data_IF_269498723801
#
_entry.id   IF_269498723801
#
_cell.length_a   1.000
_cell.length_b   1.000
_cell.length_c   1.000
_cell.angle_alpha   90.00
_cell.angle_beta   90.00
_cell.angle_gamma   90.00
#
_symmetry.space_group_name_H-M   'P 1'
#
loop_
_entity.id
_entity.type
_entity.pdbx_description
1 polymer ?
#
# COMPACT_ATOMS: atom_id res chain seq x y z
N UNK A 1 13.83 22.27 8.22
CA UNK A 1 12.93 21.40 8.06
C UNK A 1 11.63 21.85 8.35
N UNK A 2 10.66 21.98 7.12
CA UNK A 2 8.89 21.85 7.33
C UNK A 2 8.39 20.67 8.19
N UNK A 3 8.08 21.41 9.23
CA UNK A 3 6.62 21.10 10.08
C UNK A 3 5.88 20.48 9.32
N UNK A 4 5.59 19.30 9.29
CA UNK A 4 4.11 18.42 8.08
C UNK A 4 3.55 18.64 9.34
N UNK A 5 2.36 19.73 8.95
CA UNK A 5 1.33 19.85 9.86
C UNK A 5 0.19 19.08 8.89
N UNK A 6 -0.10 18.02 10.01
CA UNK A 6 -1.63 16.79 9.33
C UNK A 6 -2.38 17.67 9.39
N UNK A 7 -3.92 17.14 9.14
CA UNK A 7 -5.09 17.44 9.62
C UNK A 7 -5.69 16.25 10.54
N UNK A 8 -5.99 16.77 11.90
CA UNK A 8 -6.40 16.07 12.71
C UNK A 8 -7.87 15.41 12.25
N UNK A 9 -7.92 13.99 12.79
CA UNK A 9 -9.21 12.95 11.95
C UNK A 9 -10.31 13.97 13.11
N UNK A 10 -10.39 13.68 14.30
CA UNK A 10 -11.15 14.58 15.11
C UNK A 10 -11.63 16.08 15.31
N UNK A 11 -10.82 16.67 15.15
CA UNK A 11 -11.03 18.02 15.52
C UNK A 11 -10.38 18.85 14.22
N UNK A 12 -10.25 18.23 12.99
CA UNK A 12 -10.28 18.16 11.54
C UNK A 12 -9.66 19.73 11.52
N UNK A 13 -8.64 19.93 12.28
CA UNK A 13 -7.53 21.32 12.21
C UNK A 13 -6.45 20.78 11.42
N UNK A 14 -5.64 21.69 11.12
CA UNK A 14 -4.12 21.62 10.55
C UNK A 14 -3.38 21.34 11.58
N UNK A 15 -3.32 21.44 12.24
CA UNK A 15 -2.52 21.05 14.35
C UNK A 15 -1.96 19.87 14.81
N UNK A 16 -2.24 18.78 13.57
CA UNK A 16 -1.43 17.51 13.69
C UNK A 16 -0.23 17.90 13.75
N UNK A 17 1.30 17.61 14.49
CA UNK A 17 2.41 17.22 14.11
C UNK A 17 3.32 16.44 14.24
N UNK A 18 4.33 16.04 13.18
CA UNK A 18 4.64 14.83 13.56
C UNK A 18 5.59 15.18 14.69
N UNK A 19 6.06 13.88 15.47
CA UNK A 19 6.71 14.06 16.80
C UNK A 19 7.99 12.46 16.49
N UNK A 20 8.33 12.54 15.69
CA UNK A 20 9.45 11.42 15.64
C UNK A 20 8.53 10.69 13.81
N UNK A 21 8.37 9.30 14.74
CA UNK A 21 7.44 8.71 13.84
C UNK A 21 5.37 8.77 14.55
N UNK A 22 5.81 9.14 15.64
CA UNK A 22 3.96 9.65 15.88
C UNK A 22 3.58 11.04 15.45
N UNK A 23 2.66 11.25 15.60
CA UNK A 23 1.36 12.88 15.37
C UNK A 23 1.37 13.09 16.77
N UNK A 24 0.99 14.51 17.31
CA UNK A 24 0.05 14.95 18.17
C UNK A 24 -0.48 16.46 17.80
N UNK A 25 -1.97 16.28 18.16
CA UNK A 25 -2.74 17.20 17.65
C UNK A 25 -3.03 18.43 19.04
N UNK A 26 -2.31 19.53 18.62
CA UNK A 26 -1.93 20.57 18.94
C UNK A 26 -3.27 21.47 19.60
N UNK A 27 -4.55 21.03 19.13
CA UNK A 27 -5.78 21.29 19.17
C UNK A 27 -6.59 20.42 20.24
N UNK A 28 -6.11 19.33 20.41
CA UNK A 28 -7.30 18.83 20.74
C UNK A 28 -5.76 17.10 21.68
N UNK A 29 -5.20 17.47 21.80
CA UNK A 29 -3.84 16.46 22.36
C UNK A 29 -3.81 15.38 22.11
N UNK A 30 -4.58 14.61 21.11
CA UNK A 30 -4.78 13.27 20.57
C UNK A 30 -3.15 12.70 19.80
N UNK A 31 -3.17 11.62 20.27
CA UNK A 31 -1.64 11.09 19.25
C UNK A 31 -1.93 9.93 18.79
N UNK A 32 -0.98 10.17 17.29
CA UNK A 32 -1.57 8.70 16.38
C UNK A 32 -0.35 8.24 15.99
N UNK A 33 -0.36 6.92 15.95
CA UNK A 33 1.11 6.13 15.73
C UNK A 33 2.02 6.18 14.13
N UNK A 34 0.51 7.01 13.08
CA UNK A 34 0.98 7.24 11.73
C UNK A 34 0.45 8.32 11.18
N UNK A 35 1.05 8.52 9.99
CA UNK A 35 0.81 9.53 8.88
C UNK A 35 -0.25 9.14 8.21
N UNK A 36 -1.36 9.90 7.59
CA UNK A 36 -2.29 9.44 6.45
C UNK A 36 -1.70 9.70 5.20
N UNK A 37 -1.54 9.33 3.76
CA UNK A 37 -1.22 9.85 2.84
C UNK A 37 -2.65 9.60 1.95
N UNK A 38 -3.46 9.96 1.27
CA UNK A 38 -4.10 9.70 0.19
C UNK A 38 -3.69 9.93 -1.12
N UNK A 39 -4.20 8.59 -1.98
CA UNK A 39 -3.94 8.82 -3.43
C UNK A 39 -5.21 8.53 -4.26
N UNK A 40 -6.21 9.52 -4.12
CA UNK A 40 -7.28 8.94 -4.35
C UNK A 40 -7.23 9.13 -6.54
N UNK A 41 -6.76 8.15 -6.76
CA UNK A 41 -6.89 7.95 -8.32
C UNK A 41 -6.78 6.52 -8.56
N UNK A 42 -6.52 6.18 -9.91
CA UNK A 42 -6.99 4.85 -10.85
C UNK A 42 -7.30 4.82 -11.98
N UNK A 43 -5.41 4.49 -12.08
CA UNK A 43 -4.57 4.42 -13.56
C UNK A 43 -5.14 3.54 -14.32
N UNK A 44 -6.56 3.52 -15.24
CA UNK A 44 -7.14 2.62 -15.94
C UNK A 44 -8.47 2.99 -16.13
N UNK A 45 -9.63 2.05 -16.91
CA UNK A 45 -10.76 2.56 -17.19
C UNK A 45 -11.32 1.85 -16.19
N UNK A 46 -12.96 2.87 -15.61
CA UNK A 46 -13.69 1.80 -14.78
C UNK A 46 -13.25 2.34 -13.00
N UNK A 47 -12.08 2.32 -12.97
CA UNK A 47 -12.06 2.74 -11.84
C UNK A 47 -12.18 3.79 -10.38
N UNK A 48 -13.01 4.57 -10.88
CA UNK A 48 -13.86 5.10 -10.10
C UNK A 48 -14.33 4.88 -8.43
N UNK A 49 -14.32 3.65 -8.59
CA UNK A 49 -15.23 3.40 -6.98
C UNK A 49 -13.97 3.04 -5.97
N UNK A 50 -12.54 2.72 -6.46
CA UNK A 50 -11.56 3.03 -6.20
C UNK A 50 -11.31 3.94 -5.69
N UNK A 51 -11.18 5.46 -6.54
CA UNK A 51 -10.82 6.29 -6.43
C UNK A 51 -11.35 6.88 -5.07
N UNK A 52 -12.85 6.53 -5.02
CA UNK A 52 -14.16 6.93 -4.38
C UNK A 52 -13.12 6.16 -2.74
N UNK A 53 -12.72 4.90 -2.73
CA UNK A 53 -12.54 4.27 -1.49
C UNK A 53 -11.36 5.02 -0.96
N UNK A 54 -10.19 5.56 -1.52
CA UNK A 54 -9.50 6.07 -1.06
C UNK A 54 -9.84 7.43 -0.30
N UNK A 55 -11.14 7.97 0.18
CA UNK A 55 -11.49 9.04 0.91
C UNK A 55 -12.18 8.44 2.04
N UNK A 56 -12.02 6.96 2.31
CA UNK A 56 -12.41 6.35 3.49
C UNK A 56 -11.99 6.84 4.60
N UNK A 57 -12.73 7.06 5.44
CA UNK A 57 -12.61 7.54 6.79
C UNK A 57 -11.32 6.85 8.24
N UNK A 58 -10.09 7.13 8.03
CA UNK A 58 -9.09 6.38 8.58
C UNK A 58 -9.21 7.47 10.09
N UNK A 59 -8.73 7.07 10.87
CA UNK A 59 -8.60 7.26 12.17
C UNK A 59 -7.18 8.24 12.48
N UNK A 60 -6.72 8.57 11.28
CA UNK A 60 -4.97 9.15 11.15
C UNK A 60 -4.84 10.58 10.75
N UNK A 61 -4.12 11.25 10.64
CA UNK A 61 -3.72 13.03 10.44
C UNK A 61 -3.36 12.50 8.96
N UNK A 62 -4.37 13.22 8.42
CA UNK A 62 -4.52 13.46 7.10
C UNK A 62 -3.17 14.20 6.57
N UNK A 63 -1.98 13.94 6.42
CA UNK A 63 -0.40 14.40 5.38
C UNK A 63 -0.39 14.90 4.67
N UNK A 64 -1.29 14.77 3.35
CA UNK A 64 -1.16 14.66 2.01
C UNK A 64 -2.49 14.25 1.42
N UNK A 65 -2.98 14.68 0.27
CA UNK A 65 -3.70 14.32 -0.66
C UNK A 65 -3.10 14.22 -2.09
N UNK A 66 -2.71 13.64 -2.30
CA UNK A 66 -2.03 13.59 -3.47
C UNK A 66 -2.93 12.85 -5.00
N UNK A 67 -3.28 14.32 -5.69
CA UNK A 67 -4.09 14.27 -7.03
C UNK A 67 -3.39 14.62 -8.52
N UNK A 68 -2.74 13.63 -9.14
CA UNK A 68 -1.94 14.04 -10.29
C UNK A 68 -2.67 14.01 -11.60
N UNK A 69 -2.43 14.74 -12.56
CA UNK A 69 -2.52 14.07 -13.71
C UNK A 69 -2.15 13.31 -14.61
N UNK A 70 -1.01 12.37 -14.12
CA UNK A 70 -0.44 11.58 -14.62
C UNK A 70 0.52 10.91 -13.39
N UNK A 71 0.52 9.39 -14.18
CA UNK A 71 1.32 8.41 -13.08
C UNK A 71 2.43 8.85 -12.28
N UNK A 72 3.11 9.35 -13.34
CA UNK A 72 4.75 9.39 -12.97
C UNK A 72 4.72 11.12 -11.94
N UNK A 73 3.89 11.89 -12.21
CA UNK A 73 3.88 13.38 -11.56
C UNK A 73 3.42 12.46 -10.04
N UNK A 74 2.37 11.65 -10.31
CA UNK A 74 1.62 10.78 -8.47
C UNK A 74 2.96 10.35 -7.83
N UNK A 75 3.61 9.19 -8.76
CA UNK A 75 4.80 8.95 -8.14
C UNK A 75 5.82 9.61 -7.57
N UNK A 76 6.29 10.56 -8.00
CA UNK A 76 7.49 11.65 -7.30
C UNK A 76 6.28 12.35 -6.37
N UNK A 77 5.06 12.92 -6.58
CA UNK A 77 4.00 13.29 -5.16
C UNK A 77 4.21 12.59 -3.85
N UNK A 78 3.40 11.43 -4.39
CA UNK A 78 3.81 10.38 -3.46
C UNK A 78 5.07 10.35 -2.40
N UNK A 79 6.15 9.99 -3.35
CA UNK A 79 7.88 10.11 -3.11
C UNK A 79 7.77 10.95 -1.98
N UNK A 80 7.63 12.41 -2.34
CA UNK A 80 8.34 13.23 -1.51
C UNK A 80 7.34 13.50 0.00
N UNK A 81 6.21 13.10 -0.28
CA UNK A 81 5.35 13.70 0.61
C UNK A 81 5.38 12.26 2.48
N UNK A 82 5.48 11.32 1.90
CA UNK A 82 5.78 10.44 2.78
C UNK A 82 6.08 10.89 4.28
N UNK A 83 5.65 10.84 5.15
CA UNK A 83 5.70 10.65 6.59
C UNK A 83 6.86 9.59 7.70
N UNK A 84 7.06 9.75 8.31
CA UNK A 84 8.28 8.85 8.86
C UNK A 84 7.49 7.53 8.73
N UNK A 85 6.85 7.07 9.45
CA UNK A 85 5.46 6.12 8.98
C UNK A 85 4.62 6.44 8.54
N UNK A 86 4.73 6.11 7.22
CA UNK A 86 3.51 6.13 6.13
C UNK A 86 2.22 5.16 6.47
N UNK A 87 1.13 5.61 6.28
CA UNK A 87 0.20 4.72 5.98
C UNK A 87 -0.29 5.57 4.71
N UNK A 88 -0.27 4.82 3.54
CA UNK A 88 -1.40 4.69 2.23
C UNK A 88 -2.21 4.32 1.73
N UNK A 89 -3.18 5.06 1.27
CA UNK A 89 -4.59 5.06 1.32
C UNK A 89 -4.76 5.30 -0.25
N UNK A 90 -4.54 4.37 -1.15
CA UNK A 90 -4.66 4.27 -2.41
C UNK A 90 -6.35 3.83 -3.50
N UNK A 91 -6.47 4.07 -4.46
CA UNK A 91 -7.25 3.72 -5.22
C UNK A 91 -6.65 2.83 -5.80
N UNK A 92 -5.88 2.58 -7.00
CA UNK A 92 -5.29 1.37 -7.12
C UNK A 92 -3.71 1.15 -6.80
N UNK A 93 -3.09 0.06 -7.37
CA UNK A 93 -1.71 0.14 -6.80
C UNK A 93 -0.51 0.54 -7.39
N UNK A 94 -0.73 1.22 -8.21
CA UNK A 94 0.14 2.50 -8.80
C UNK A 94 0.66 3.34 -7.28
N UNK A 95 -0.46 3.66 -6.39
CA UNK A 95 -0.29 4.33 -5.36
C UNK A 95 1.23 3.92 -4.60
N UNK A 96 1.48 2.15 -4.97
CA UNK A 96 2.49 1.83 -3.64
C UNK A 96 4.08 1.83 -4.65
N UNK A 97 3.68 2.29 -5.78
CA UNK A 97 5.41 2.75 -7.05
C UNK A 97 6.27 3.63 -6.20
N UNK A 98 5.52 5.21 -5.39
CA UNK A 98 5.66 6.16 -5.36
C UNK A 98 6.35 6.18 -3.45
N UNK A 99 5.80 4.89 -2.84
CA UNK A 99 5.27 4.67 -1.63
C UNK A 99 6.82 4.01 -1.63
N UNK A 100 7.23 2.69 -2.51
CA UNK A 100 8.37 2.12 -2.31
C UNK A 100 9.39 3.12 -2.68
N UNK A 101 9.28 4.17 -3.78
CA UNK A 101 10.75 4.82 -4.72
C UNK A 101 11.08 5.92 -3.34
N UNK A 102 10.12 6.40 -2.89
CA UNK A 102 10.00 7.36 -1.75
C UNK A 102 10.55 6.57 -0.10
N UNK A 103 10.73 5.53 -0.15
CA UNK A 103 11.14 4.54 1.36
C UNK A 103 12.18 4.30 0.75
N UNK A 104 12.49 3.48 -0.50
CA UNK A 104 14.09 3.19 -1.07
C UNK A 104 14.65 4.11 -0.86
N UNK A 105 14.45 5.74 -1.18
CA UNK A 105 15.19 6.81 -1.12
C UNK A 105 16.06 7.09 0.31
N UNK A 106 14.96 6.86 1.17
CA UNK A 106 15.32 7.07 2.51
C UNK A 106 16.19 6.13 3.55
N UNK A 107 15.51 5.19 3.33
CA UNK A 107 16.49 3.67 4.09
C UNK A 107 17.41 2.91 3.10
N UNK A 108 17.19 3.25 1.77
CA UNK A 108 18.81 2.47 0.98
C UNK A 108 17.92 1.23 0.18
N UNK A 109 17.56 0.50 1.29
CA UNK A 109 17.09 -0.73 0.03
C UNK A 109 15.79 -1.39 1.26
N UNK A 110 14.84 -1.66 0.58
CA UNK A 110 13.51 -1.71 1.17
C UNK A 110 12.88 -2.82 0.40
N UNK A 111 12.82 -4.21 1.36
CA UNK A 111 12.03 -5.27 0.79
C UNK A 111 10.52 -5.01 0.49
N UNK A 112 9.56 -5.61 0.04
CA UNK A 112 8.79 -5.50 -0.49
C UNK A 112 7.70 -6.56 -0.10
N UNK A 113 6.16 -7.00 0.91
CA UNK A 113 5.67 -8.13 0.76
C UNK A 113 4.56 -7.01 -0.35
N UNK A 114 4.12 -7.80 -1.32
CA UNK A 114 3.32 -7.59 -2.16
C UNK A 114 1.93 -8.26 -1.60
N UNK A 115 0.93 -8.04 -1.02
CA UNK A 115 -0.49 -9.14 -0.99
C UNK A 115 -1.15 -8.59 -2.02
N UNK A 116 -1.33 -9.27 -2.71
CA UNK A 116 -2.15 -9.07 -3.99
C UNK A 116 -3.03 -10.51 -4.72
N UNK A 117 -4.24 -10.55 -4.86
CA UNK A 117 -4.63 -11.39 -5.52
C UNK A 117 -4.35 -12.02 -7.50
N UNK A 118 -4.07 -10.76 -7.59
CA UNK A 118 -3.30 -10.34 -8.91
C UNK A 118 -1.48 -10.40 -8.69
N UNK A 119 -1.20 -10.52 -10.19
CA UNK A 119 0.48 -10.59 -10.36
C UNK A 119 1.25 -8.84 -10.23
N UNK A 120 0.28 -8.00 -10.70
CA UNK A 120 0.61 -6.80 -10.84
C UNK A 120 2.03 -6.16 -11.80
N UNK A 121 2.44 -7.41 -12.44
CA UNK A 121 3.73 -7.79 -13.23
C UNK A 121 3.39 -7.69 -15.05
N UNK A 122 2.17 -6.94 -15.40
CA UNK A 122 2.05 -7.06 -16.70
C UNK A 122 3.08 -5.50 -17.19
N UNK A 123 3.08 -5.45 -18.66
CA UNK A 123 3.91 -4.24 -19.08
C UNK A 123 2.96 -4.02 -20.35
N UNK A 124 2.74 -2.71 -20.61
CA UNK A 124 1.81 -2.17 -21.62
C UNK A 124 1.72 -3.07 -22.22
N UNK A 125 2.33 -3.86 -23.28
CA UNK A 125 2.89 -5.08 -24.22
C UNK A 125 1.84 -6.34 -23.93
N UNK A 126 1.81 -6.40 -22.81
CA UNK A 126 1.13 -8.03 -22.12
C UNK A 126 -0.19 -7.80 -21.46
N UNK A 127 -0.35 -6.54 -20.94
CA UNK A 127 -1.80 -6.31 -20.05
C UNK A 127 -3.00 -6.30 -21.36
N UNK A 128 -3.79 -7.15 -20.95
CA UNK A 128 -5.12 -7.66 -21.80
C UNK A 128 -5.88 -6.49 -21.68
N UNK A 129 -6.06 -5.43 -20.56
CA UNK A 129 -6.95 -4.63 -20.29
C UNK A 129 -6.35 -3.34 -20.77
N UNK A 130 -4.77 -3.10 -20.47
CA UNK A 130 -3.97 -1.83 -20.92
C UNK A 130 -4.28 -0.59 -19.67
N UNK A 131 -4.86 -1.51 -18.42
CA UNK A 131 -5.11 -0.61 -17.20
C UNK A 131 -3.80 -0.54 -16.74
N UNK A 132 -3.06 0.52 -16.12
CA UNK A 132 -1.72 0.37 -15.71
C UNK A 132 -1.61 0.25 -14.12
N UNK A 133 -3.13 -0.06 -13.46
CA UNK A 133 -2.72 -0.81 -12.35
C UNK A 133 -2.72 -1.93 -12.21
N UNK A 134 -2.36 -3.05 -13.47
CA UNK A 134 -2.26 -4.16 -13.25
C UNK A 134 -0.50 -4.35 -13.92
N UNK A 135 0.27 -3.57 -13.62
CA UNK A 135 1.72 -3.24 -13.96
C UNK A 135 2.58 -2.46 -12.58
N UNK A 136 2.10 -1.90 -11.60
CA UNK A 136 3.12 -1.44 -10.65
C UNK A 136 4.47 -1.64 -10.30
N UNK A 137 4.01 -3.39 -9.99
CA UNK A 137 5.45 -4.59 -9.40
C UNK A 137 6.06 -4.80 -10.73
N UNK A 138 5.93 -4.09 -11.65
CA UNK A 138 6.84 -4.70 -12.84
C UNK A 138 7.75 -3.25 -13.36
N UNK A 139 6.64 -2.25 -12.87
CA UNK A 139 7.12 -1.09 -12.94
C UNK A 139 8.20 -0.62 -11.99
N UNK A 140 8.41 -0.98 -10.43
CA UNK A 140 9.58 -0.83 -9.93
C UNK A 140 10.39 -2.00 -10.26
N UNK A 141 10.50 -2.81 -10.37
CA UNK A 141 11.71 -4.15 -11.00
C UNK A 141 12.06 -3.10 -12.21
N UNK A 142 11.51 -3.28 -13.28
CA UNK A 142 11.96 -2.30 -14.46
C UNK A 142 13.18 -0.87 -14.29
N UNK A 143 12.58 -0.28 -12.96
CA UNK A 143 13.46 0.59 -12.80
C UNK A 143 14.71 0.28 -12.18
N UNK A 144 14.85 -0.58 -11.26
CA UNK A 144 15.92 -1.30 -10.89
C UNK A 144 15.65 -0.51 -9.25
N UNK A 145 14.14 -0.03 -9.00
CA UNK A 145 13.79 0.47 -7.50
C UNK A 145 13.89 -0.95 -6.39
N UNK A 146 13.52 -1.65 -7.29
CA UNK A 146 13.38 -3.35 -6.75
C UNK A 146 14.07 -4.04 -7.21
N UNK A 147 14.93 -5.28 -6.50
CA UNK A 147 15.15 -6.55 -7.58
C UNK A 147 14.46 -7.62 -7.07
N UNK A 148 14.26 -8.86 -8.06
CA UNK A 148 12.81 -9.65 -7.74
C UNK A 148 13.45 -10.47 -6.69
N UNK A 149 14.37 -10.53 -5.55
CA UNK A 149 14.95 -11.02 -4.58
C UNK A 149 14.36 -10.60 -3.29
N UNK A 150 13.70 -9.29 -3.39
CA UNK A 150 13.53 -8.54 -2.29
C UNK A 150 12.28 -8.68 -2.31
N UNK A 151 11.21 -9.01 -2.95
CA UNK A 151 10.07 -8.99 -3.63
C UNK A 151 9.30 -10.21 -2.65
N UNK A 152 8.41 -10.30 -2.37
CA UNK A 152 7.21 -11.69 -2.24
C UNK A 152 5.94 -11.53 -2.39
N UNK A 153 5.75 -12.17 -3.18
CA UNK A 153 4.45 -11.84 -4.14
C UNK A 153 3.41 -13.02 -3.13
N UNK A 154 2.76 -12.52 -2.51
CA UNK A 154 1.85 -13.55 -1.46
C UNK A 154 0.17 -12.66 -1.69
N UNK A 155 -0.84 -14.39 -2.46
CA UNK A 155 -2.23 -14.57 -2.71
C UNK A 155 -2.21 -14.37 -3.79
N UNK A 156 -1.37 -14.45 -4.43
CA UNK A 156 -1.77 -14.29 -5.82
C UNK A 156 -2.03 -15.38 -6.64
N UNK A 157 -3.16 -15.46 -7.29
CA UNK A 157 -4.15 -16.74 -7.35
C UNK A 157 -4.71 -16.53 -9.01
N UNK A 158 -4.63 -14.96 -9.54
CA UNK A 158 -5.38 -15.03 -10.73
C UNK A 158 -4.21 -14.50 -11.02
N UNK A 159 -3.49 -14.43 -12.15
CA UNK A 159 -2.74 -14.10 -13.02
C UNK A 159 -2.10 -14.32 -14.52
N UNK A 160 -1.75 -13.97 -15.47
CA UNK A 160 -1.95 -13.58 -16.85
C UNK A 160 -0.97 -14.22 -17.18
N UNK A 161 -0.86 -15.17 -18.19
CA UNK A 161 0.56 -15.96 -18.74
C UNK A 161 1.78 -15.03 -18.42
N UNK A 162 1.93 -13.87 -19.24
CA UNK A 162 3.36 -13.03 -19.16
C UNK A 162 3.67 -12.97 -17.41
N UNK A 163 2.77 -12.98 -16.50
CA UNK A 163 2.89 -12.55 -15.39
C UNK A 163 3.66 -13.78 -14.65
N UNK A 164 2.76 -15.42 -15.02
CA UNK A 164 3.41 -16.08 -14.72
C UNK A 164 5.27 -16.65 -15.11
N UNK A 165 5.20 -16.30 -16.52
CA UNK A 165 6.65 -16.32 -17.00
C UNK A 165 7.36 -15.51 -16.44
N UNK A 166 7.20 -14.61 -15.96
CA UNK A 166 8.03 -13.24 -15.86
C UNK A 166 8.43 -13.35 -14.21
N UNK A 167 7.40 -14.21 -13.28
CA UNK A 167 7.58 -14.65 -11.79
C UNK A 167 8.43 -15.84 -11.90
N UNK A 168 8.17 -16.99 -12.86
CA UNK A 168 8.95 -17.92 -12.81
C UNK A 168 10.72 -17.95 -13.48
N UNK A 169 11.07 -16.71 -14.69
CA UNK A 169 12.42 -16.35 -15.02
C UNK A 169 12.65 -15.63 -13.82
N UNK A 170 11.95 -14.55 -13.12
CA UNK A 170 12.61 -13.53 -12.44
C UNK A 170 13.08 -14.16 -10.34
N UNK A 171 12.71 -15.52 -10.60
CA UNK A 171 12.69 -16.13 -9.02
C UNK A 171 11.35 -15.51 -7.95
N UNK A 172 10.79 -14.68 -8.40
CA UNK A 172 9.46 -14.58 -7.66
C UNK A 172 9.03 -15.18 -6.38
N UNK A 173 9.38 -15.09 -5.08
CA UNK A 173 8.68 -16.13 -4.37
C UNK A 173 7.57 -15.60 -3.33
N UNK A 174 6.86 -16.66 -2.97
CA UNK A 174 5.61 -16.76 -1.72
C UNK A 174 6.00 -16.72 -0.05
N UNK A 175 7.42 -16.68 -0.14
CA UNK A 175 8.10 -16.81 1.48
C UNK A 175 8.45 -15.42 2.15
N UNK A 176 7.14 -15.61 2.84
CA UNK A 176 7.13 -13.96 3.73
C UNK A 176 7.97 -14.46 4.98
N UNK A 177 8.10 -15.47 5.84
CA UNK A 177 8.92 -15.63 6.22
C UNK A 177 10.70 -15.38 6.22
N UNK A 178 11.10 -16.35 5.08
CA UNK A 178 12.13 -16.31 4.52
C UNK A 178 12.68 -14.45 4.04
N UNK A 179 11.64 -13.65 3.63
CA UNK A 179 11.79 -12.22 3.26
C UNK A 179 12.21 -11.24 5.26
N UNK A 180 11.19 -11.75 5.93
CA UNK A 180 11.52 -11.14 7.03
C UNK A 180 12.47 -11.56 7.65
N UNK A 181 13.19 -12.60 7.53
CA UNK A 181 14.48 -12.92 8.20
C UNK A 181 15.82 -12.32 7.57
N UNK A 182 15.85 -11.91 6.05
CA UNK A 182 16.83 -11.18 5.69
C UNK A 182 16.48 -9.66 5.40
N UNK A 183 15.10 -9.13 5.03
CA UNK A 183 15.12 -8.02 5.05
C UNK A 183 15.34 -7.04 6.33
N UNK A 184 16.00 -5.45 6.02
CA UNK A 184 16.10 -4.94 7.04
C UNK A 184 15.25 -3.93 6.95
N UNK A 185 14.52 -3.50 6.04
CA UNK A 185 13.21 -2.31 6.17
C UNK A 185 12.48 -2.89 5.29
N UNK A 186 10.90 -3.15 5.30
CA UNK A 186 10.30 -3.77 4.65
C UNK A 186 8.78 -2.63 4.93
N UNK A 187 8.26 -2.60 3.39
CA UNK A 187 7.21 -1.88 2.95
C UNK A 187 6.12 -2.99 2.99
N UNK A 188 4.37 -2.84 2.94
CA UNK A 188 3.81 -4.17 3.47
C UNK A 188 2.75 -3.06 2.04
N UNK A 189 2.98 -3.64 0.82
CA UNK A 189 1.49 -3.28 -0.26
C UNK A 189 0.78 -4.18 -0.33
N UNK A 190 -0.51 -3.58 -0.25
CA UNK A 190 -1.90 -4.37 0.19
C UNK A 190 -2.90 -4.33 -0.55
N UNK A 191 -2.85 -5.01 -2.07
CA UNK A 191 -3.90 -4.85 -2.65
C UNK A 191 -5.04 -5.56 -1.61
N UNK A 192 -6.18 -5.09 -1.39
CA UNK A 192 -7.26 -5.53 -0.42
C UNK A 192 -7.88 -6.68 -0.96
N UNK A 193 -7.67 -7.18 -2.59
CA UNK A 193 -8.20 -8.15 -3.19
C UNK A 193 -8.11 -9.28 -2.90
N UNK A 194 -6.44 -9.29 -1.98
CA UNK A 194 -5.80 -10.51 -2.04
C UNK A 194 -7.01 -10.97 -0.71
N UNK A 195 -7.78 -10.44 0.25
CA UNK A 195 -8.58 -11.19 1.00
C UNK A 195 -9.57 -11.60 0.43
N UNK A 196 -10.81 -13.10 0.72
CA UNK A 196 -11.28 -13.22 0.89
C UNK A 196 -12.96 -12.05 0.04
N UNK A 197 -13.66 -12.07 -0.44
CA UNK A 197 -14.69 -11.17 -1.12
C UNK A 197 -15.58 -11.23 -0.13
N UNK A 198 -15.79 -12.39 0.78
CA UNK A 198 -17.33 -12.59 1.41
C UNK A 198 -16.65 -11.33 3.04
N UNK A 199 -15.51 -11.20 3.26
CA UNK A 199 -14.94 -10.37 4.08
C UNK A 199 -14.27 -9.24 3.93
N UNK A 200 -13.90 -8.29 2.89
CA UNK A 200 -13.79 -7.39 2.37
C UNK A 200 -14.47 -6.95 1.08
N UNK A 201 -15.01 -5.83 1.13
CA UNK A 201 -15.77 -4.84 -0.55
C UNK A 201 -14.34 -4.23 -0.84
N UNK A 202 -14.47 -5.26 -1.66
CA UNK A 202 -12.85 -4.66 -3.14
C UNK A 202 -13.30 -4.09 -4.08
N UNK A 203 -12.62 -4.02 -5.25
CA UNK A 203 -13.41 -3.60 -6.42
C UNK A 203 -12.86 -4.99 -7.68
N UNK A 204 -12.24 -5.54 -7.77
CA UNK A 204 -11.86 -6.46 -7.76
C UNK A 204 -11.96 -7.70 -7.72
N UNK A 205 -13.28 -8.50 -6.86
CA UNK A 205 -13.34 -9.37 -6.01
C UNK A 205 -12.76 -10.87 -6.80
N UNK A 206 -11.76 -11.42 -5.94
CA UNK A 206 -11.52 -12.70 -6.63
C UNK A 206 -11.47 -13.50 -5.47
N UNK A 207 -12.19 -14.73 -5.58
CA UNK A 207 -12.70 -15.77 -5.19
C UNK A 207 -11.32 -16.72 -4.50
N UNK A 208 -11.72 -17.58 -3.18
CA UNK A 208 -10.42 -18.35 -3.16
C UNK A 208 -9.05 -17.77 -2.29
N UNK A 209 -9.18 -16.04 -1.64
CA UNK A 209 -8.48 -15.57 -0.88
C UNK A 209 -8.66 -16.14 0.79
N UNK A 210 -7.38 -15.50 1.27
CA UNK A 210 -7.21 -15.58 2.76
C UNK A 210 -7.94 -15.04 3.67
N UNK A 211 -8.52 -15.53 4.62
CA UNK A 211 -9.67 -14.74 5.72
C UNK A 211 -8.93 -13.55 6.20
N UNK A 212 -9.48 -12.77 6.67
CA UNK A 212 -8.77 -11.55 7.33
C UNK A 212 -7.96 -11.65 8.32
N UNK A 213 -8.33 -12.93 9.26
CA UNK A 213 -7.68 -13.61 10.35
C UNK A 213 -6.36 -13.84 9.61
N UNK A 214 -6.24 -14.31 8.82
CA UNK A 214 -5.39 -15.28 7.79
C UNK A 214 -4.01 -14.22 7.41
N UNK A 215 -4.51 -12.77 7.26
CA UNK A 215 -4.22 -11.72 6.63
C UNK A 215 -3.61 -10.99 7.84
N UNK A 216 -4.08 -10.93 8.39
CA UNK A 216 -4.07 -9.95 10.37
C UNK A 216 -2.81 -10.93 11.17
N UNK A 217 -2.77 -12.05 10.99
CA UNK A 217 -1.66 -13.23 11.87
C UNK A 217 -0.59 -12.56 10.88
N UNK A 218 -0.61 -12.50 9.23
CA UNK A 218 1.12 -12.63 9.08
C UNK A 218 1.42 -10.91 9.23
N UNK A 219 0.44 -9.84 8.74
CA UNK A 219 0.81 -8.67 9.29
C UNK A 219 1.31 -8.15 10.92
N UNK A 220 0.57 -9.06 11.31
CA UNK A 220 1.67 -9.27 13.02
C UNK A 220 2.79 -10.00 12.91
N UNK A 221 3.48 -10.58 12.26
CA UNK A 221 4.66 -11.60 12.57
C UNK A 221 5.39 -10.14 11.39
N UNK A 222 4.87 -9.17 10.35
CA UNK A 222 5.51 -8.01 9.94
C UNK A 222 6.09 -7.40 11.12
N UNK A 223 5.30 -6.86 11.50
CA UNK A 223 5.21 -6.21 12.98
C UNK A 223 6.07 -6.43 13.96
N UNK A 224 6.15 -7.86 14.06
CA UNK A 224 6.91 -8.22 15.37
C UNK A 224 8.29 -8.60 14.96
N UNK A 225 9.02 -8.71 13.29
CA UNK A 225 9.68 -8.55 12.97
C UNK A 225 10.83 -7.56 13.29
N UNK A 226 10.26 -6.11 13.68
CA UNK A 226 10.58 -5.21 13.63
C UNK A 226 10.91 -3.91 12.52
N UNK A 227 10.74 -4.33 11.40
CA UNK A 227 11.20 -4.11 10.23
C UNK A 227 10.34 -3.06 9.78
N UNK A 228 9.29 -2.98 9.71
CA UNK A 228 8.31 -2.34 8.78
C UNK A 228 8.47 -0.73 8.90
N UNK A 229 8.44 0.04 7.52
CA UNK A 229 8.60 1.28 7.50
C UNK A 229 7.39 1.86 6.65
N UNK A 230 6.52 0.91 6.63
CA UNK A 230 5.07 1.58 5.89
C UNK A 230 4.36 0.87 5.50
N UNK A 231 3.28 0.76 5.11
CA UNK A 231 1.89 0.03 4.49
C UNK A 231 1.24 0.87 3.61
N UNK A 232 1.02 0.06 2.48
CA UNK A 232 -0.29 1.07 1.55
C UNK A 232 -1.10 0.18 1.59
N UNK A 233 -2.84 0.70 1.41
CA UNK A 233 -4.16 -0.39 0.89
C UNK A 233 -4.41 0.53 -0.11
N UNK A 234 -4.84 -0.49 -0.94
CA UNK A 234 -5.33 -0.57 -2.49
C UNK A 234 -6.55 -1.15 -2.87
N UNK A 235 -7.17 -0.92 -3.98
CA UNK A 235 -8.20 -2.29 -4.73
C UNK A 235 -9.50 -1.81 -3.60
N UNK A 236 -9.77 -1.03 -3.38
CA UNK A 236 -11.18 -1.44 -2.18
C UNK A 236 -12.22 -0.40 -3.06
N UNK A 237 -13.50 -0.84 -2.30
CA UNK A 237 -14.79 -0.51 -2.81
C UNK A 237 -15.34 0.51 -1.62
N UNK A 238 -16.02 1.40 -1.94
CA UNK A 238 -16.02 2.27 -1.25
C UNK A 238 -17.40 2.07 -0.08
N UNK A 239 -17.56 0.91 0.88
CA UNK A 239 -18.20 0.26 1.31
C UNK A 239 -18.06 1.05 2.98
N UNK A 240 -18.43 1.74 3.67
CA UNK A 240 -18.61 2.26 4.81
C UNK A 240 -17.69 0.99 6.10
N UNK A 241 -18.29 -0.26 5.65
CA UNK A 241 -17.59 -1.49 6.64
C UNK A 241 -15.96 -1.38 6.38
N UNK A 242 -15.37 -1.04 5.67
CA UNK A 242 -14.00 -1.46 5.03
C UNK A 242 -13.55 -0.69 6.33
N UNK A 243 -14.23 0.36 6.64
CA UNK A 243 -13.08 1.00 7.78
C UNK A 243 -12.25 0.67 8.99
N UNK A 244 -13.72 -0.36 9.58
CA UNK A 244 -13.28 -1.10 10.71
C UNK A 244 -12.35 -2.57 10.42
N UNK A 245 -12.51 -2.86 8.83
CA UNK A 245 -11.67 -3.93 8.59
C UNK A 245 -10.03 -3.06 8.42
N UNK A 246 -10.16 -2.59 7.94
CA UNK A 246 -8.72 -1.62 7.59
C UNK A 246 -8.28 -1.23 9.11
N UNK A 247 -9.17 -0.65 10.01
CA UNK A 247 -8.77 -0.62 11.59
C UNK A 247 -8.28 -1.39 11.99
N UNK A 248 -8.67 -3.13 11.90
CA UNK A 248 -7.96 -4.12 12.35
C UNK A 248 -6.62 -4.96 11.67
N UNK A 249 -6.58 -4.49 10.43
CA UNK A 249 -5.36 -4.59 9.78
C UNK A 249 -4.07 -3.93 10.16
N UNK A 250 -4.37 -2.38 10.17
CA UNK A 250 -3.91 -1.41 10.68
C UNK A 250 -3.29 -1.72 12.13
N UNK A 251 -4.03 -1.93 13.16
CA UNK A 251 -3.90 -2.66 14.29
C UNK A 251 -3.02 -4.14 14.38
N UNK A 252 -3.39 -4.60 13.80
CA UNK A 252 -2.36 -5.77 13.45
C UNK A 252 -1.17 -5.52 13.37
N UNK A 253 -0.63 -4.36 12.92
CA UNK A 253 0.76 -3.76 12.34
C UNK A 253 1.30 -2.90 13.33
N UNK A 254 0.56 -2.46 14.19
CA UNK A 254 0.69 -1.42 15.49
C UNK A 254 0.55 -0.12 15.50
N UNK A 255 -0.04 -0.19 13.97
CA UNK A 255 -0.63 1.94 13.61
C UNK A 255 -1.73 2.06 14.99
#
# INVERSE_FOLDING_TARGET
MSLLRARCPDCRTLTAVALDEDYECHSCGRSFSAGLVRVPSAWGDGGEPMVEAASLALDYPEVAVVEEETLAMQTLAVASDLPTRPLVLGGCCCSHVGAVEGLAARHGHVAVLWLDAHGDLNTPETSPSGNEWGMPLRMLLDRGTLAAADVVLWGARNLDLPEEEYIAAAGIGDDSDALLARAEAVYVALDCDVVDPDELAVFMPEPGGPSLDEVEQLLTRVRDSGKLVGVGFTGLAPDPANVERLGRLTAALGY
#
